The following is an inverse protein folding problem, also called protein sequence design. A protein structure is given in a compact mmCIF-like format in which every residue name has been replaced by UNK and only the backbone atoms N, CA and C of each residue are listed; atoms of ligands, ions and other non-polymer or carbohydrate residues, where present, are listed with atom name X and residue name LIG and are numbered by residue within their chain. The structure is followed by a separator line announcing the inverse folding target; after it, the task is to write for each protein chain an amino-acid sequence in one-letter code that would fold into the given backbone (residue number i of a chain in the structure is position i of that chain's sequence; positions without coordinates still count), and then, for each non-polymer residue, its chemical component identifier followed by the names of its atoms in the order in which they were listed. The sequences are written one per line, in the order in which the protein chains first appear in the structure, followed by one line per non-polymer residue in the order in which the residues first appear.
data_IF_180460102424
#
_entry.id   IF_180460102424
#
_cell.length_a   1.000
_cell.length_b   1.000
_cell.length_c   1.000
_cell.angle_alpha   90.00
_cell.angle_beta   90.00
_cell.angle_gamma   90.00
#
_symmetry.space_group_name_H-M   'P 1'
#
loop_
_entity.id
_entity.type
_entity.pdbx_description
1 polymer ?
#
# COMPACT_ATOMS: atom_id res chain seq x y z
N UNK A 1 -3.22 4.16 -24.34
CA UNK A 1 -2.89 2.88 -24.56
C UNK A 1 -4.13 1.39 -23.66
N UNK A 2 -4.57 1.85 -22.70
CA UNK A 2 -5.77 0.90 -22.19
C UNK A 2 -5.37 -0.50 -21.99
N UNK A 3 -4.19 -0.60 -21.43
CA UNK A 3 -3.45 -1.35 -20.81
C UNK A 3 -3.19 -1.50 -19.23
N UNK A 4 -4.28 -3.00 -18.42
CA UNK A 4 -4.25 -2.70 -17.17
C UNK A 4 -2.80 -2.50 -16.65
N UNK A 5 -2.67 -1.79 -15.20
CA UNK A 5 -1.77 -1.57 -14.68
C UNK A 5 -2.23 -2.83 -13.12
N UNK A 6 -1.00 -3.57 -12.95
CA UNK A 6 -1.20 -4.05 -11.59
C UNK A 6 0.47 -3.77 -10.63
N UNK A 7 -0.14 -2.61 -9.61
CA UNK A 7 1.18 -2.39 -9.18
C UNK A 7 1.51 -3.12 -7.38
N UNK A 8 1.75 -3.80 -7.26
CA UNK A 8 2.70 -4.26 -6.21
C UNK A 8 3.32 -2.94 -5.32
N UNK A 9 2.89 -3.03 -3.78
CA UNK A 9 3.15 -2.47 -3.15
C UNK A 9 3.54 -3.46 -1.95
N UNK A 10 4.72 -2.97 -1.49
CA UNK A 10 5.94 -3.68 -0.27
C UNK A 10 6.18 -2.12 0.64
N UNK A 11 6.57 -3.29 1.58
CA UNK A 11 7.31 -2.29 2.95
C UNK A 11 8.90 -1.99 2.66
N UNK A 12 9.29 -0.79 2.57
CA UNK A 12 8.54 0.29 2.94
C UNK A 12 7.94 0.93 1.56
N UNK A 13 7.01 1.59 0.95
CA UNK A 13 6.63 2.30 0.19
C UNK A 13 6.17 3.78 0.66
N UNK A 14 7.02 4.87 0.73
CA UNK A 14 7.10 6.47 0.78
C UNK A 14 7.02 7.83 0.18
N UNK A 15 7.06 8.52 0.60
CA UNK A 15 6.93 9.43 -0.24
C UNK A 15 6.08 9.94 -1.73
N UNK A 16 7.31 10.37 -2.87
CA UNK A 16 6.57 10.28 -4.08
C UNK A 16 5.87 9.33 -4.68
N UNK A 17 6.63 7.99 -4.47
CA UNK A 17 6.69 6.71 -4.90
C UNK A 17 5.14 6.23 -4.48
N UNK A 18 4.63 6.29 -3.42
CA UNK A 18 3.43 6.06 -2.74
C UNK A 18 2.32 6.91 -3.27
N UNK A 19 2.39 8.49 -3.34
CA UNK A 19 1.65 9.10 -4.33
C UNK A 19 1.32 9.20 -6.04
N UNK A 20 2.85 8.81 -6.05
CA UNK A 20 2.22 8.85 -7.35
C UNK A 20 2.35 7.31 -8.61
N UNK A 21 3.44 6.64 -8.53
CA UNK A 21 3.38 5.59 -9.49
C UNK A 21 2.48 4.22 -8.42
N UNK A 22 2.73 4.19 -7.17
CA UNK A 22 2.24 3.17 -6.32
C UNK A 22 0.84 3.66 -6.34
N UNK A 23 0.27 4.83 -6.56
CA UNK A 23 -1.25 4.93 -6.66
C UNK A 23 -2.48 4.46 -8.05
N UNK A 24 -1.33 4.23 -9.16
CA UNK A 24 -2.00 3.75 -9.64
C UNK A 24 -2.51 2.26 -10.60
N UNK A 25 -3.63 2.05 -10.96
CA UNK A 25 -3.70 0.37 -11.69
C UNK A 25 -4.48 -0.07 -10.15
N UNK A 26 -4.60 -1.03 -10.42
CA UNK A 26 -5.06 -2.20 -9.43
C UNK A 26 -3.50 -2.60 -8.38
N UNK A 27 -4.24 -2.41 -7.53
CA UNK A 27 -3.18 -2.14 -6.10
C UNK A 27 -3.39 -3.42 -4.80
N UNK A 28 -1.86 -4.21 -5.17
CA UNK A 28 -2.14 -5.03 -4.49
C UNK A 28 -1.12 -5.06 -3.15
N UNK A 29 -1.65 -4.91 -1.86
CA UNK A 29 -0.51 -4.58 -0.83
C UNK A 29 0.07 -5.80 -0.14
N UNK A 30 1.51 -5.76 0.53
CA UNK A 30 2.25 -6.95 1.35
C UNK A 30 1.26 -6.68 2.67
N UNK A 31 0.98 -8.16 2.61
CA UNK A 31 0.63 -8.64 4.22
C UNK A 31 1.11 -8.18 5.62
N UNK A 32 1.12 -7.71 5.91
CA UNK A 32 1.99 -7.12 7.46
C UNK A 32 3.01 -6.25 7.08
N UNK A 33 2.77 -4.84 5.99
CA UNK A 33 3.74 -3.82 5.93
C UNK A 33 3.50 -2.63 6.78
N UNK A 34 4.40 -2.30 7.25
CA UNK A 34 3.96 -1.26 8.31
C UNK A 34 4.39 0.29 7.98
N UNK A 35 5.21 0.20 6.63
CA UNK A 35 5.42 1.91 6.30
C UNK A 35 5.12 1.97 4.79
N UNK A 36 3.96 2.36 4.72
CA UNK A 36 3.09 2.95 3.77
C UNK A 36 2.50 4.52 3.51
N UNK A 37 2.92 5.18 2.90
CA UNK A 37 2.20 6.64 3.16
C UNK A 37 2.71 7.75 2.53
N UNK A 38 2.86 8.91 2.73
CA UNK A 38 3.35 9.99 1.79
C UNK A 38 4.89 10.60 2.88
N UNK A 39 4.33 10.90 4.07
CA UNK A 39 5.54 11.12 4.92
C UNK A 39 5.62 10.29 5.89
N UNK A 40 7.10 10.06 6.18
CA UNK A 40 7.66 8.97 7.53
C UNK A 40 6.97 9.61 8.71
N UNK A 41 6.27 8.16 10.07
CA UNK A 41 5.81 8.43 11.16
C UNK A 41 6.68 9.37 11.75
N UNK A 42 7.87 9.50 11.86
CA UNK A 42 8.76 10.89 12.69
C UNK A 42 8.59 11.84 12.21
N UNK A 43 8.34 11.82 10.62
CA UNK A 43 7.82 13.55 10.44
C UNK A 43 6.84 14.20 11.01
N UNK A 44 5.87 13.22 10.67
CA UNK A 44 4.37 13.68 11.13
C UNK A 44 4.18 13.84 12.58
N UNK A 45 5.13 13.02 13.31
CA UNK A 45 5.30 13.23 15.16
C UNK A 45 5.86 14.35 15.41
N UNK A 46 7.19 14.61 14.48
CA UNK A 46 8.15 15.83 14.88
C UNK A 46 6.97 17.11 14.41
N UNK A 47 6.25 16.89 13.57
CA UNK A 47 5.50 18.28 13.08
C UNK A 47 3.96 18.35 13.70
N UNK A 48 3.56 17.58 13.83
CA UNK A 48 2.42 17.68 14.81
C UNK A 48 2.02 17.82 16.02
N UNK A 49 3.76 17.04 17.16
CA UNK A 49 3.77 17.27 18.30
C UNK A 49 3.09 16.40 19.28
N UNK A 50 2.36 15.04 18.10
CA UNK A 50 1.65 14.32 19.06
C UNK A 50 2.31 12.81 18.55
N UNK A 51 1.98 11.89 19.35
CA UNK A 51 2.50 9.89 18.41
C UNK A 51 0.84 10.06 17.58
N UNK A 52 1.64 9.07 16.67
CA UNK A 52 0.89 8.47 15.83
C UNK A 52 0.49 6.84 16.96
N UNK A 53 -0.87 6.44 16.31
CA UNK A 53 -1.01 4.76 16.54
C UNK A 53 0.26 3.59 16.28
N UNK A 54 0.17 2.93 16.77
CA UNK A 54 1.39 1.92 16.64
C UNK A 54 1.47 1.19 15.35
N UNK A 55 -0.18 0.87 14.87
CA UNK A 55 -0.01 0.54 13.58
C UNK A 55 -0.26 1.63 12.32
N UNK A 56 -0.04 2.74 12.53
CA UNK A 56 0.35 4.07 11.77
C UNK A 56 1.03 3.40 10.34
N UNK A 57 0.48 3.78 9.19
CA UNK A 57 0.82 3.11 8.17
C UNK A 57 1.28 1.79 7.58
N UNK A 58 0.86 0.86 8.92
CA UNK A 58 0.49 -0.65 8.49
C UNK A 58 -0.96 -0.49 7.52
N UNK A 59 -0.72 -1.78 6.47
CA UNK A 59 -1.68 -1.92 5.65
C UNK A 59 -3.02 -2.50 6.19
N UNK A 60 -3.16 -2.99 7.64
CA UNK A 60 -4.33 -3.03 8.29
C UNK A 60 -4.84 -1.46 9.06
N UNK A 61 -3.87 -0.65 8.64
CA UNK A 61 -4.56 1.03 9.35
C UNK A 61 -4.83 1.75 8.20
N UNK A 62 -4.35 1.36 7.14
CA UNK A 62 -4.66 1.83 5.55
C UNK A 62 -5.70 1.25 5.37
N UNK A 63 -6.15 -0.17 5.51
CA UNK A 63 -7.23 -0.71 5.20
C UNK A 63 -8.27 -0.48 6.10
N UNK A 64 -8.12 0.28 7.46
CA UNK A 64 -9.15 0.86 8.22
C UNK A 64 -9.92 2.09 7.47
N UNK A 65 -8.82 2.74 7.28
CA UNK A 65 -8.96 4.02 6.76
C UNK A 65 -9.40 3.89 5.17
N UNK A 66 -9.82 3.06 4.14
CA UNK A 66 -10.28 2.56 3.19
C UNK A 66 -9.19 2.79 1.50
N UNK A 67 -7.50 3.17 2.59
CA UNK A 67 -6.68 3.03 1.30
C UNK A 67 -6.34 1.62 1.05
N UNK A 68 -6.34 0.75 1.32
CA UNK A 68 -5.59 -0.45 1.46
C UNK A 68 -6.88 -1.86 0.96
N UNK A 69 -7.16 -2.28 0.08
CA UNK A 69 -8.48 -2.79 -0.08
C UNK A 69 -7.89 -4.20 -0.19
N UNK A 70 -6.73 -5.01 -1.47
CA UNK A 70 -6.55 -5.71 -1.58
C UNK A 70 -5.21 -5.94 -0.81
N UNK A 71 -5.02 -6.55 0.61
CA UNK A 71 -3.91 -7.09 0.92
C UNK A 71 -3.87 -8.61 0.83
N UNK A 72 -2.53 -9.01 0.35
CA UNK A 72 -2.19 -10.30 0.15
C UNK A 72 -0.80 -10.88 0.73
N UNK A 73 -0.82 -12.05 0.73
CA UNK A 73 0.08 -12.65 1.28
C UNK A 73 1.29 -12.78 -0.15
N UNK A 74 2.37 -13.10 0.32
CA UNK A 74 3.59 -13.33 -0.67
C UNK A 74 3.52 -14.60 -1.46
N UNK A 75 2.73 -15.57 -0.99
CA UNK A 75 2.67 -17.38 -1.60
C UNK A 75 1.06 -16.95 -2.16
N UNK A 76 0.29 -16.12 -2.35
CA UNK A 76 -0.73 -16.04 -2.87
C UNK A 76 -0.37 -14.98 -3.82
N UNK A 77 0.41 -14.58 -4.45
CA UNK A 77 0.50 -13.13 -5.14
C UNK A 77 0.52 -13.55 -6.76
N UNK A 78 0.68 -14.82 -6.75
CA UNK A 78 0.83 -15.39 -8.50
C UNK A 78 -0.43 -16.07 -9.00
N UNK A 79 -1.05 -16.15 -7.34
CA UNK A 79 -2.78 -16.54 -8.24
C UNK A 79 -3.26 -15.72 -8.05
N UNK A 80 -3.06 -14.10 -7.45
CA UNK A 80 -3.92 -12.92 -7.33
C UNK A 80 -3.65 -12.37 -8.65
N UNK A 81 -2.07 -11.79 -9.05
CA UNK A 81 -2.15 -11.34 -10.69
C UNK A 81 -2.14 -12.45 -11.43
N UNK A 82 -1.85 -13.80 -11.93
CA UNK A 82 -3.30 -14.72 -12.70
C UNK A 82 -4.34 -13.81 -12.96
N UNK A 83 -5.39 -14.37 -11.81
CA UNK A 83 -7.21 -13.83 -11.70
C UNK A 83 -7.09 -12.50 -12.32
N UNK A 84 -6.41 -11.58 -11.75
CA UNK A 84 -6.55 -10.09 -12.63
C UNK A 84 -6.47 -9.80 -13.87
N UNK A 85 -5.30 -10.81 -14.44
CA UNK A 85 -4.85 -11.20 -15.86
C UNK A 85 -6.10 -11.96 -16.44
N UNK A 86 -6.75 -12.57 -16.12
CA UNK A 86 -7.57 -14.09 -16.86
C UNK A 86 -9.34 -12.82 -16.85
N UNK A 87 -9.01 -11.79 -15.68
CA UNK A 87 -10.26 -11.19 -15.66
C UNK A 87 -10.53 -9.63 -16.88
N UNK A 88 -9.65 -9.65 -17.13
CA UNK A 88 -9.56 -8.89 -18.00
C UNK A 88 -9.19 -9.14 -19.62
#
# INVERSE_FOLDING_TARGET
AGLPVITIITDPTLGGVAIGVASRGVRLFEKNAGHIGFSGKRVIEQFTGKETSQDFQSTDWLKKHGHANRIVAPKDLKEQIKQLIINH
#
